data_IF_040668962904
#
_entry.id   IF_040668962904
#
_cell.length_a   1.000
_cell.length_b   1.000
_cell.length_c   1.000
_cell.angle_alpha   90.00
_cell.angle_beta   90.00
_cell.angle_gamma   90.00
#
_symmetry.space_group_name_H-M   'P 1'
#
loop_
_entity.id
_entity.type
_entity.pdbx_description
1 polymer ?
#
# COMPACT_ATOMS: atom_id res chain seq x y z
N UNK A 1 -22.53 -18.24 15.17
CA UNK A 1 -23.09 -18.74 14.01
C UNK A 1 -23.00 -17.87 12.86
N UNK A 2 -22.90 -16.43 12.90
CA UNK A 2 -22.77 -15.27 11.91
C UNK A 2 -20.85 -15.24 11.99
N UNK A 3 -20.29 -15.12 12.63
CA UNK A 3 -18.74 -15.73 12.12
C UNK A 3 -18.24 -16.34 11.55
N UNK A 4 -19.00 -17.32 11.32
CA UNK A 4 -18.33 -18.20 10.17
C UNK A 4 -19.20 -17.61 8.67
N UNK A 5 -20.12 -17.53 8.74
CA UNK A 5 -21.00 -17.38 7.92
C UNK A 5 -20.38 -16.27 7.09
N UNK A 6 -19.77 -15.17 7.64
CA UNK A 6 -19.22 -13.80 7.55
C UNK A 6 -17.75 -13.75 6.65
N UNK A 7 -16.65 -15.56 7.25
CA UNK A 7 -15.95 -15.92 6.78
C UNK A 7 -16.13 -16.99 5.24
N UNK A 8 -17.26 -17.01 5.43
CA UNK A 8 -17.55 -18.48 3.77
C UNK A 8 -17.71 -17.71 3.09
N UNK A 9 -18.98 -15.89 3.29
CA UNK A 9 -19.30 -15.47 2.02
C UNK A 9 -18.66 -13.93 2.10
N UNK A 10 -18.08 -13.84 0.94
CA UNK A 10 -17.22 -12.71 0.24
C UNK A 10 -17.71 -11.96 1.19
N UNK A 11 -16.77 -11.24 2.28
CA UNK A 11 -17.21 -9.91 3.19
C UNK A 11 -18.22 -9.12 3.20
N UNK A 12 -19.34 -9.71 3.84
CA UNK A 12 -19.93 -9.16 4.12
C UNK A 12 -19.88 -7.89 5.48
N UNK A 13 -19.94 -6.58 5.19
CA UNK A 13 -19.80 -5.84 6.15
C UNK A 13 -21.13 -5.29 7.01
N UNK A 14 -20.52 -5.70 8.16
CA UNK A 14 -21.82 -5.74 9.12
C UNK A 14 -21.34 -4.23 10.02
N UNK A 15 -21.91 -3.51 10.85
CA UNK A 15 -22.12 -2.36 11.68
C UNK A 15 -21.30 -2.43 12.74
N UNK A 16 -19.92 -3.58 12.98
CA UNK A 16 -19.40 -4.47 13.93
C UNK A 16 -17.91 -4.20 13.25
N UNK A 17 -17.13 -3.50 13.99
CA UNK A 17 -15.75 -3.49 13.40
C UNK A 17 -14.74 -4.61 13.54
N UNK A 18 -14.41 -5.34 12.47
CA UNK A 18 -13.64 -6.82 12.50
C UNK A 18 -12.42 -6.45 12.55
N UNK A 19 -11.54 -6.55 14.09
CA UNK A 19 -10.40 -6.44 13.78
C UNK A 19 -9.77 -7.94 13.24
N UNK A 20 -8.80 -8.02 12.20
CA UNK A 20 -8.63 -9.52 11.43
C UNK A 20 -6.32 -9.42 11.43
N UNK A 21 -6.77 -10.41 12.56
CA UNK A 21 -5.53 -10.69 13.02
C UNK A 21 -5.05 -11.74 12.71
N UNK A 22 -3.89 -11.60 11.11
CA UNK A 22 -3.95 -12.27 10.09
C UNK A 22 -2.19 -12.41 9.40
N UNK A 23 -2.19 -13.71 8.37
CA UNK A 23 -0.79 -13.73 8.14
C UNK A 23 -0.26 -12.51 7.77
N UNK A 24 1.04 -12.46 7.62
CA UNK A 24 2.35 -11.52 6.80
C UNK A 24 2.38 -11.43 5.72
N UNK A 25 2.05 -12.62 5.01
CA UNK A 25 2.32 -12.68 3.57
C UNK A 25 0.93 -12.21 2.75
N UNK A 26 -0.09 -12.02 3.62
CA UNK A 26 -1.61 -11.35 2.93
C UNK A 26 -1.71 -9.81 3.58
N UNK A 27 -1.23 -9.78 4.76
CA UNK A 27 -1.61 -8.58 5.71
C UNK A 27 -0.27 -7.15 5.14
N UNK A 28 0.09 -7.31 4.03
CA UNK A 28 1.20 -6.54 3.09
C UNK A 28 0.34 -5.09 2.82
N UNK A 29 0.27 -4.50 3.86
CA UNK A 29 0.50 -2.70 4.12
C UNK A 29 1.48 -2.57 4.70
N UNK A 30 2.58 -2.94 3.92
CA UNK A 30 3.98 -2.89 4.99
C UNK A 30 4.53 -1.08 5.51
N UNK A 31 3.53 -0.51 5.37
CA UNK A 31 3.49 0.96 5.54
C UNK A 31 3.10 1.33 7.03
N UNK A 32 2.52 0.22 7.36
CA UNK A 32 2.27 0.09 8.88
C UNK A 32 2.96 -1.14 9.72
N UNK A 33 3.75 -0.83 10.35
CA UNK A 33 4.82 -1.73 10.85
C UNK A 33 4.14 -2.78 12.41
N UNK A 34 3.87 -3.97 11.64
CA UNK A 34 1.88 -4.42 12.34
C UNK A 34 2.57 -4.63 13.86
N UNK A 35 1.74 -4.48 14.48
CA UNK A 35 1.44 -4.48 16.16
C UNK A 35 1.83 -6.25 16.32
N UNK A 36 3.18 -6.36 16.97
CA UNK A 36 3.46 -7.41 16.91
C UNK A 36 2.46 -7.84 18.54
N UNK A 37 1.40 -9.00 18.37
CA UNK A 37 1.25 -9.47 19.19
C UNK A 37 2.07 -11.05 19.85
N UNK A 38 2.65 -9.97 20.64
CA UNK A 38 3.84 -10.72 21.26
C UNK A 38 2.86 -11.24 23.01
N UNK A 39 3.64 -11.93 23.89
CA UNK A 39 3.14 -12.44 25.38
C UNK A 39 2.90 -10.97 26.03
N UNK A 40 3.65 -9.44 26.00
CA UNK A 40 3.54 -8.77 26.13
C UNK A 40 2.46 -7.92 26.19
N UNK A 41 1.91 -7.80 24.68
CA UNK A 41 0.33 -7.51 24.27
C UNK A 41 -0.40 -8.56 25.07
N UNK A 42 -0.59 -9.38 24.75
CA UNK A 42 -1.57 -10.64 24.68
C UNK A 42 -2.08 -10.81 25.78
N UNK A 43 -1.05 -10.68 27.11
CA UNK A 43 -1.36 -10.80 28.42
C UNK A 43 -2.04 -9.28 29.31
N UNK A 44 -2.04 -8.18 28.27
CA UNK A 44 -2.94 -6.86 28.63
C UNK A 44 -4.07 -7.37 28.38
N UNK A 45 -4.49 -7.95 27.32
CA UNK A 45 -6.27 -8.34 26.51
C UNK A 45 -6.67 -9.14 27.33
N UNK A 46 -7.94 -8.49 27.47
CA UNK A 46 -9.04 -9.73 28.46
C UNK A 46 -9.52 -10.68 27.40
N UNK A 47 -9.74 -10.34 26.25
CA UNK A 47 -10.65 -10.93 25.31
C UNK A 47 -11.81 -11.70 25.75
N UNK A 48 -12.25 -10.79 26.06
CA UNK A 48 -13.92 -10.73 26.42
C UNK A 48 -14.17 -12.00 27.65
N UNK A 49 -12.95 -11.55 28.80
CA UNK A 49 -12.56 -12.80 29.92
C UNK A 49 -12.19 -14.21 29.81
N UNK A 50 -11.80 -14.07 28.48
CA UNK A 50 -10.66 -15.71 27.82
C UNK A 50 -9.27 -14.99 27.28
N UNK A 51 -8.52 -14.33 28.46
CA UNK A 51 -7.20 -14.54 27.99
C UNK A 51 -6.32 -15.60 28.00
N UNK A 52 -5.00 -14.87 27.75
CA UNK A 52 -4.30 -16.07 27.21
C UNK A 52 -3.31 -16.69 27.80
N UNK A 53 -3.49 -18.01 28.30
CA UNK A 53 -2.53 -19.25 29.40
C UNK A 53 -1.40 -19.12 29.11
N UNK A 54 -0.62 -19.11 29.94
CA UNK A 54 0.93 -18.95 29.53
C UNK A 54 1.68 -20.34 30.57
N UNK A 55 0.83 -21.08 31.36
CA UNK A 55 1.45 -22.10 31.97
C UNK A 55 0.52 -23.83 31.20
N UNK A 56 0.45 -23.47 29.96
CA UNK A 56 -0.36 -24.75 29.35
C UNK A 56 0.97 -25.64 29.57
N UNK A 57 0.61 -26.65 30.25
CA UNK A 57 1.38 -28.14 30.55
C UNK A 57 0.71 -28.63 29.76
N UNK A 58 0.95 -30.14 28.67
CA UNK A 58 0.61 -31.29 27.56
C UNK A 58 0.57 -32.32 28.53
N UNK A 59 -0.47 -33.69 28.27
CA UNK A 59 -0.16 -34.54 28.44
C UNK A 59 0.83 -35.63 29.17
N UNK A 60 1.94 -35.18 28.44
CA UNK A 60 3.16 -35.50 28.88
C UNK A 60 4.35 -34.61 30.27
N UNK A 61 3.21 -33.90 30.56
CA UNK A 61 4.03 -33.16 31.70
C UNK A 61 5.20 -32.12 31.19
N UNK A 62 4.91 -31.77 29.73
CA UNK A 62 5.88 -30.74 29.50
C UNK A 62 5.17 -29.56 28.86
N UNK A 63 6.02 -27.95 29.37
CA UNK A 63 5.47 -26.95 30.09
C UNK A 63 5.23 -25.94 28.18
N UNK A 64 4.23 -25.69 27.70
CA UNK A 64 4.51 -24.87 26.35
C UNK A 64 5.31 -23.57 26.31
N UNK A 65 6.13 -23.71 25.15
CA UNK A 65 6.91 -22.42 24.86
C UNK A 65 5.60 -21.48 24.89
N UNK A 66 5.90 -19.76 24.49
CA UNK A 66 5.16 -18.66 24.47
C UNK A 66 4.61 -19.32 22.68
N UNK A 67 5.17 -19.40 21.71
CA UNK A 67 4.50 -19.57 20.53
C UNK A 67 3.54 -20.62 20.46
N UNK A 68 3.78 -21.78 21.74
CA UNK A 68 2.85 -22.53 21.27
C UNK A 68 1.39 -22.50 22.34
N UNK A 69 1.95 -21.67 23.82
CA UNK A 69 0.51 -21.09 24.46
C UNK A 69 -0.25 -20.50 23.20
N UNK A 70 0.28 -19.47 22.76
CA UNK A 70 -0.33 -18.09 21.50
C UNK A 70 -1.13 -19.00 20.92
N UNK A 71 -0.69 -19.92 19.91
CA UNK A 71 -1.25 -20.83 18.64
C UNK A 71 -2.12 -21.65 19.34
N UNK A 72 -1.95 -22.28 20.50
CA UNK A 72 -3.54 -22.61 21.29
C UNK A 72 -4.01 -22.31 21.37
N UNK A 73 -3.89 -20.71 22.42
CA UNK A 73 -5.28 -20.11 22.48
C UNK A 73 -5.45 -19.09 21.65
N UNK A 74 -5.66 -19.05 20.34
CA UNK A 74 -5.62 -18.11 19.45
C UNK A 74 -6.25 -19.18 18.37
N UNK A 75 -6.14 -20.42 18.66
CA UNK A 75 -6.70 -21.14 17.38
C UNK A 75 -8.45 -21.06 17.46
N UNK A 76 -9.03 -20.79 18.65
CA UNK A 76 -10.63 -20.68 18.39
C UNK A 76 -10.55 -18.97 17.88
N UNK A 77 -11.47 -18.66 16.93
CA UNK A 77 -11.63 -16.99 17.19
C UNK A 77 -12.11 -16.81 18.48
N UNK A 78 -11.63 -15.30 18.76
CA UNK A 78 -11.69 -14.59 19.56
C UNK A 78 -12.26 -13.06 19.39
N UNK A 79 -13.06 -12.74 20.43
CA UNK A 79 -13.85 -11.31 20.35
C UNK A 79 -13.12 -10.51 21.50
N UNK A 80 -12.66 -9.32 20.98
CA UNK A 80 -12.12 -8.44 21.67
C UNK A 80 -13.19 -7.51 22.81
N UNK A 81 -13.01 -7.27 23.65
CA UNK A 81 -13.75 -6.03 24.37
C UNK A 81 -13.26 -4.82 23.93
N UNK A 82 -14.35 -3.76 24.09
CA UNK A 82 -14.12 -2.37 24.12
C UNK A 82 -12.93 -1.95 24.32
N UNK A 83 -12.74 -2.44 25.75
CA UNK A 83 -11.36 -1.81 25.91
C UNK A 83 -10.37 -2.54 25.56
N UNK A 84 -10.42 -3.81 25.28
CA UNK A 84 -9.30 -4.57 24.16
C UNK A 84 -9.11 -3.40 23.12
N UNK A 85 -10.07 -3.21 22.55
CA UNK A 85 -10.28 -2.33 20.79
C UNK A 85 -9.68 -1.00 21.35
N UNK A 86 -9.91 -0.39 22.02
CA UNK A 86 -9.06 1.08 22.32
C UNK A 86 -8.25 1.05 23.13
N UNK A 87 -7.15 0.08 24.15
CA UNK A 87 -6.09 -0.89 24.06
C UNK A 87 -5.42 -0.39 23.03
N UNK A 88 -5.35 -1.76 21.74
CA UNK A 88 -4.87 -2.01 20.59
C UNK A 88 -4.56 -0.88 19.71
N UNK A 89 -5.80 0.31 19.35
CA UNK A 89 -5.87 1.66 19.15
C UNK A 89 -4.60 2.46 19.36
N UNK A 90 -4.59 2.91 20.68
CA UNK A 90 -3.63 3.47 21.30
C UNK A 90 -2.29 3.10 21.13
N UNK A 91 -2.22 1.92 21.31
CA UNK A 91 -0.69 1.40 20.50
C UNK A 91 -0.45 1.69 19.30
N UNK A 92 -1.04 1.54 18.46
CA UNK A 92 -1.03 1.89 17.01
C UNK A 92 -0.80 3.07 16.87
N UNK A 93 -1.98 4.01 17.55
CA UNK A 93 -1.34 5.30 17.64
C UNK A 93 0.08 5.76 17.79
N UNK A 94 0.56 5.36 18.97
CA UNK A 94 1.29 5.87 19.75
C UNK A 94 2.82 5.32 18.55
N UNK A 95 2.38 3.92 18.17
CA UNK A 95 3.69 3.75 17.43
C UNK A 95 3.54 4.59 16.03
N UNK A 96 2.82 5.31 15.45
CA UNK A 96 2.28 5.84 14.24
C UNK A 96 3.22 7.39 14.36
N UNK A 97 2.88 8.14 15.55
CA UNK A 97 3.63 8.95 16.12
C UNK A 97 4.83 8.88 16.07
N UNK A 98 5.41 7.55 17.17
CA UNK A 98 6.97 7.63 17.23
C UNK A 98 7.65 7.51 15.65
N UNK A 99 6.94 7.19 14.96
CA UNK A 99 7.25 6.50 13.57
C UNK A 99 7.15 7.64 12.78
N UNK A 100 6.49 9.21 12.85
CA UNK A 100 6.09 10.10 12.33
C UNK A 100 7.12 11.53 12.79
N UNK A 101 7.48 11.25 14.42
CA UNK A 101 8.47 11.88 14.96
C UNK A 101 9.94 11.33 14.20
N UNK A 102 10.27 10.46 13.79
CA UNK A 102 11.73 10.14 13.54
C UNK A 102 12.12 10.61 12.18
N UNK A 103 12.72 11.64 12.22
CA UNK A 103 13.37 12.68 11.21
C UNK A 103 13.88 12.25 10.08
N UNK A 104 14.86 11.04 10.18
CA UNK A 104 15.34 10.00 9.43
C UNK A 104 14.48 9.50 8.44
N UNK A 105 13.23 9.20 8.31
CA UNK A 105 11.91 8.57 7.51
C UNK A 105 10.94 10.01 7.04
N UNK A 106 11.50 11.15 7.29
CA UNK A 106 10.61 12.42 6.99
C UNK A 106 10.42 12.36 5.26
N UNK A 107 11.84 11.52 4.65
CA UNK A 107 11.38 11.73 3.04
C UNK A 107 10.88 10.44 2.35
N UNK A 108 10.02 9.59 3.47
CA UNK A 108 8.88 8.49 3.23
C UNK A 108 8.02 8.86 3.99
N UNK A 109 7.54 10.00 3.82
CA UNK A 109 6.31 10.51 3.73
C UNK A 109 4.82 9.50 3.92
N UNK A 110 4.17 8.95 4.31
CA UNK A 110 2.63 8.30 4.00
C UNK A 110 2.15 8.90 2.88
N UNK A 111 1.97 9.12 1.56
CA UNK A 111 1.32 9.52 0.78
C UNK A 111 0.00 9.62 1.46
N UNK A 112 -0.81 10.53 1.86
CA UNK A 112 -2.13 10.61 1.99
C UNK A 112 -3.11 9.24 2.32
N UNK A 113 -2.65 8.86 3.46
CA UNK A 113 -2.95 6.92 3.54
C UNK A 113 -4.54 6.94 2.99
N UNK A 114 -5.25 8.13 2.94
CA UNK A 114 -6.77 8.08 2.72
C UNK A 114 -6.83 8.00 1.46
N UNK A 115 -6.64 8.54 0.42
CA UNK A 115 -6.96 8.96 -1.01
C UNK A 115 -5.84 7.55 -1.58
N UNK A 116 -4.71 7.16 -1.01
CA UNK A 116 -4.16 6.19 -1.78
C UNK A 116 -5.14 4.64 -0.98
N UNK A 117 -5.72 4.71 -0.28
CA UNK A 117 -6.22 3.67 0.31
C UNK A 117 -7.70 3.90 -0.46
N UNK A 118 -7.88 4.80 -1.23
CA UNK A 118 -9.35 5.19 -1.64
C UNK A 118 -9.29 4.51 -2.91
N UNK A 119 -8.02 4.68 -3.56
CA UNK A 119 -7.69 4.38 -5.09
C UNK A 119 -7.84 3.08 -5.22
N UNK A 120 -6.99 2.81 -4.04
CA UNK A 120 -6.61 0.64 -3.73
C UNK A 120 -8.01 0.27 -3.81
N UNK A 121 -8.91 0.22 -3.10
CA UNK A 121 -10.21 -0.33 -2.86
C UNK A 121 -11.36 0.42 -4.15
N UNK A 122 -11.47 1.14 -4.28
CA UNK A 122 -12.51 1.75 -5.46
C UNK A 122 -11.90 1.01 -7.11
N UNK A 123 -10.24 1.07 -7.54
CA UNK A 123 -9.72 0.60 -8.64
C UNK A 123 -9.89 -0.99 -8.67
N UNK A 124 -10.88 -1.84 -8.95
CA UNK A 124 -10.41 -3.26 -9.34
C UNK A 124 -9.57 -3.41 -10.01
N UNK A 125 -9.15 -2.88 -11.52
CA UNK A 125 -8.01 -3.15 -12.06
C UNK A 125 -6.69 -1.89 -12.33
N UNK A 126 -5.80 -2.46 -12.25
CA UNK A 126 -4.83 -1.70 -13.25
C UNK A 126 -5.64 -0.39 -14.17
N UNK A 127 -6.30 -0.79 -14.77
CA UNK A 127 -6.54 -0.07 -16.21
C UNK A 127 -7.66 1.23 -15.50
N UNK A 128 -7.97 0.91 -14.29
CA UNK A 128 -8.55 2.00 -13.89
C UNK A 128 -8.31 3.04 -13.54
N UNK A 129 -6.48 2.61 -12.63
CA UNK A 129 -5.99 3.40 -12.04
C UNK A 129 -5.13 4.07 -13.33
N UNK A 130 -4.83 3.51 -14.18
CA UNK A 130 -4.12 4.07 -15.46
C UNK A 130 -5.17 5.80 -15.88
N UNK A 131 -6.38 4.62 -15.97
CA UNK A 131 -7.50 6.29 -16.03
C UNK A 131 -7.66 7.39 -15.55
N UNK A 132 -7.07 7.51 -13.80
CA UNK A 132 -6.91 8.10 -13.55
C UNK A 132 -5.63 8.78 -13.28
N UNK A 133 -4.83 8.48 -13.42
CA UNK A 133 -3.09 8.71 -13.66
C UNK A 133 -3.26 9.27 -14.98
N UNK A 134 -3.72 9.40 -16.22
CA UNK A 134 -3.75 10.18 -17.61
C UNK A 134 -5.11 11.49 -17.30
N UNK A 135 -5.57 11.77 -16.70
CA UNK A 135 -6.80 12.34 -16.33
C UNK A 135 -5.97 13.58 -15.67
N UNK A 136 -4.93 13.00 -14.78
CA UNK A 136 -4.47 14.32 -13.77
C UNK A 136 -2.70 13.79 -14.02
N UNK A 137 -2.41 13.73 -15.67
CA UNK A 137 -0.93 13.30 -15.60
C UNK A 137 -0.11 14.91 -15.42
N UNK A 138 -0.36 15.95 -15.45
CA UNK A 138 0.33 17.09 -14.77
C UNK A 138 0.66 17.27 -13.46
N UNK A 139 -0.04 16.22 -12.80
CA UNK A 139 0.00 16.08 -11.29
C UNK A 139 1.55 15.35 -11.01
N UNK A 140 1.26 14.37 -12.07
CA UNK A 140 3.00 13.77 -11.51
C UNK A 140 4.02 14.46 -12.02
N UNK A 141 4.14 15.43 -12.81
CA UNK A 141 4.90 16.00 -12.69
C UNK A 141 4.71 17.70 -14.16
N UNK A 142 4.96 18.70 -13.08
CA UNK A 142 4.38 20.01 -14.14
C UNK A 142 4.80 20.25 -15.78
N UNK A 143 3.88 20.25 -16.95
CA UNK A 143 3.80 20.27 -17.94
C UNK A 143 4.43 18.82 -18.81
N UNK A 144 3.79 17.77 -17.47
CA UNK A 144 3.73 16.27 -18.35
C UNK A 144 2.46 16.26 -18.78
N UNK A 145 2.70 15.75 -20.19
CA UNK A 145 1.31 15.44 -21.20
C UNK A 145 1.38 13.98 -21.43
N UNK A 146 0.28 13.67 -21.91
CA UNK A 146 -0.28 12.09 -21.85
C UNK A 146 0.01 11.97 -23.72
N UNK A 147 0.82 11.40 -24.35
CA UNK A 147 1.03 11.08 -25.71
C UNK A 147 -0.13 9.84 -26.26
N UNK A 148 0.07 8.49 -25.56
CA UNK A 148 -0.27 7.51 -25.81
C UNK A 148 -0.63 6.41 -24.50
N UNK A 149 -1.39 5.47 -25.02
CA UNK A 149 -1.90 4.53 -24.26
C UNK A 149 -1.15 2.82 -24.20
N UNK A 150 -0.82 2.34 -23.68
CA UNK A 150 -0.49 0.48 -24.08
C UNK A 150 0.13 0.45 -25.21
N UNK A 151 0.95 1.30 -25.27
CA UNK A 151 2.14 1.01 -26.33
C UNK A 151 2.94 0.16 -26.52
N UNK A 152 2.49 -0.28 -28.00
CA UNK A 152 3.35 -1.79 -28.05
C UNK A 152 4.77 -1.55 -28.66
N UNK A 153 5.49 -2.16 -28.28
CA UNK A 153 7.18 -1.92 -28.15
C UNK A 153 7.83 -3.24 -29.50
N UNK A 154 8.67 -3.08 -30.19
CA UNK A 154 9.03 -3.72 -31.33
C UNK A 154 9.33 -5.28 -30.55
N UNK A 155 9.28 -5.26 -29.02
CA UNK A 155 9.67 -6.65 -28.30
C UNK A 155 8.20 -7.97 -28.29
N UNK A 156 7.14 -6.57 -28.51
CA UNK A 156 5.73 -7.13 -28.24
C UNK A 156 5.29 -6.62 -27.26
N UNK A 157 6.02 -6.11 -25.87
CA UNK A 157 6.29 -5.33 -24.72
C UNK A 157 5.25 -4.52 -24.94
N UNK A 158 4.28 -3.88 -24.05
CA UNK A 158 3.04 -2.95 -23.90
C UNK A 158 3.53 -2.14 -22.74
N UNK A 159 4.08 -0.69 -22.68
CA UNK A 159 4.15 0.19 -21.97
C UNK A 159 2.64 1.04 -21.82
N UNK A 160 2.33 0.93 -20.38
CA UNK A 160 1.03 1.23 -20.15
C UNK A 160 0.70 2.56 -19.99
N UNK A 161 1.85 3.60 -19.98
CA UNK A 161 1.48 5.27 -20.47
C UNK A 161 2.74 5.67 -20.88
N UNK A 162 2.27 5.87 -22.25
CA UNK A 162 3.26 7.19 -23.10
C UNK A 162 2.95 8.74 -22.67
N UNK A 163 4.11 9.26 -22.05
CA UNK A 163 3.64 10.82 -21.56
C UNK A 163 5.16 11.60 -22.91
N UNK A 164 5.08 12.89 -22.10
CA UNK A 164 6.00 13.88 -22.61
C UNK A 164 6.20 15.19 -22.10
N UNK A 165 7.66 14.84 -21.24
CA UNK A 165 7.58 15.84 -20.31
C UNK A 165 7.64 17.36 -20.90
N UNK A 166 7.80 18.75 -19.93
CA UNK A 166 8.05 19.89 -20.57
C UNK A 166 9.53 19.93 -21.72
N UNK A 167 10.50 19.38 -21.58
CA UNK A 167 11.68 19.09 -22.51
C UNK A 167 11.41 18.59 -23.65
N UNK A 168 10.54 17.74 -24.03
CA UNK A 168 9.93 16.95 -25.50
C UNK A 168 10.38 15.69 -25.05
N UNK A 169 10.83 15.48 -23.55
CA UNK A 169 11.81 13.98 -23.46
C UNK A 169 10.10 12.87 -23.41
N UNK A 170 10.26 11.38 -24.55
CA UNK A 170 9.34 10.52 -23.71
C UNK A 170 9.69 9.54 -22.72
N UNK A 171 8.53 10.56 -22.23
CA UNK A 171 8.22 9.74 -20.59
C UNK A 171 7.36 8.36 -21.01
N UNK A 172 8.16 6.88 -20.55
CA UNK A 172 7.40 5.61 -20.50
C UNK A 172 7.09 5.54 -18.55
N UNK A 173 5.76 5.20 -18.09
CA UNK A 173 5.23 5.38 -17.00
C UNK A 173 4.64 3.71 -17.25
N UNK A 174 4.54 2.94 -16.09
CA UNK A 174 4.28 1.60 -16.11
C UNK A 174 3.79 2.42 -14.39
N UNK A 175 2.38 1.37 -14.27
CA UNK A 175 1.27 1.43 -13.61
C UNK A 175 1.16 0.28 -13.10
N UNK A 176 1.32 0.09 -11.42
CA UNK A 176 1.11 -1.30 -10.41
C UNK A 176 -0.20 -0.51 -9.54
N UNK A 177 -0.54 -1.97 -9.71
CA UNK A 177 -2.05 -2.03 -8.61
C UNK A 177 -1.68 -2.59 -7.00
N UNK A 178 -1.11 -1.57 -5.85
CA UNK A 178 -1.02 -1.94 -4.84
C UNK A 178 0.81 -1.70 -4.93
N UNK A 179 1.71 -2.45 -4.15
CA UNK A 179 3.15 -2.60 -4.00
C UNK A 179 3.85 -3.19 -5.20
N UNK A 180 4.50 -1.98 -5.67
CA UNK A 180 5.95 -2.15 -6.69
C UNK A 180 6.51 -2.66 -5.76
N UNK A 181 7.19 -3.93 -6.88
CA UNK A 181 8.54 -4.89 -6.24
C UNK A 181 9.71 -4.34 -7.49
N UNK A 182 10.63 -5.24 -7.32
CA UNK A 182 11.77 -4.90 -8.35
C UNK A 182 11.24 -5.41 -9.80
N UNK A 183 10.69 -6.34 -9.57
CA UNK A 183 10.33 -6.60 -11.24
C UNK A 183 9.25 -5.71 -12.03
N UNK A 184 8.73 -4.72 -11.38
CA UNK A 184 8.29 -3.39 -11.92
C UNK A 184 10.03 -2.57 -12.35
N UNK A 185 10.85 -2.39 -11.72
CA UNK A 185 11.88 -1.48 -12.36
C UNK A 185 12.61 -2.46 -13.51
N UNK A 186 12.54 -4.39 -13.88
CA UNK A 186 12.56 -4.57 -14.85
C UNK A 186 12.31 -4.44 -16.42
N UNK A 187 10.62 -3.93 -15.74
CA UNK A 187 9.80 -3.69 -16.86
C UNK A 187 10.10 -2.74 -17.55
N UNK A 188 10.21 -1.63 -16.78
CA UNK A 188 10.76 -0.13 -16.91
C UNK A 188 12.03 -0.22 -17.59
N UNK A 189 12.90 -0.96 -17.23
CA UNK A 189 13.95 -0.75 -17.84
C UNK A 189 14.34 -1.26 -19.39
N UNK A 190 13.08 -2.62 -19.30
CA UNK A 190 13.50 -3.03 -20.48
C UNK A 190 12.81 -2.08 -21.30
N UNK A 191 11.62 -1.64 -21.40
CA UNK A 191 10.69 -0.97 -22.10
C UNK A 191 12.04 1.01 -22.79
N UNK A 192 12.68 1.22 -21.63
CA UNK A 192 13.56 2.49 -21.82
C UNK A 192 14.16 1.47 -23.02
N UNK A 193 14.85 0.60 -22.46
CA UNK A 193 15.38 -0.01 -23.63
C UNK A 193 14.91 -0.29 -25.17
N UNK A 194 14.23 -0.61 -25.11
CA UNK A 194 13.29 -0.98 -26.58
C UNK A 194 12.96 -0.10 -27.61
N UNK A 195 12.37 1.53 -26.41
CA UNK A 195 12.07 2.29 -27.02
C UNK A 195 13.40 3.02 -27.47
N UNK A 196 14.44 3.22 -26.86
CA UNK A 196 15.60 3.87 -27.28
C UNK A 196 15.94 2.72 -28.62
N UNK A 197 15.73 1.17 -28.71
CA UNK A 197 16.33 1.02 -29.96
C UNK A 197 15.01 1.43 -31.06
N UNK A 198 13.77 1.25 -30.90
CA UNK A 198 12.80 1.85 -31.79
C UNK A 198 13.34 3.05 -32.41
N UNK A 199 13.41 3.92 -31.60
CA UNK A 199 13.58 5.63 -32.14
C UNK A 199 15.38 5.68 -31.45
N UNK A 200 16.11 5.75 -32.00
CA UNK A 200 17.73 5.89 -31.46
C UNK A 200 18.33 7.40 -31.76
N UNK A 201 17.41 8.66 -32.13
CA UNK A 201 17.36 9.52 -31.55
C UNK A 201 16.68 10.21 -30.32
N UNK A 202 15.67 9.07 -29.82
CA UNK A 202 15.45 10.16 -28.13
C UNK A 202 16.22 9.10 -27.04
N UNK A 203 15.90 10.09 -25.59
CA UNK A 203 16.56 9.66 -24.50
C UNK A 203 15.77 9.22 -23.33
N UNK A 204 14.76 8.46 -23.54
CA UNK A 204 13.68 8.36 -22.69
C UNK A 204 13.85 8.25 -21.40
N UNK A 205 12.66 8.68 -20.26
CA UNK A 205 12.86 8.32 -18.83
C UNK A 205 11.69 7.51 -18.63
N UNK A 206 12.27 6.85 -17.26
CA UNK A 206 11.01 5.83 -16.34
C UNK A 206 10.61 6.41 -15.69
N UNK A 207 9.07 5.98 -15.50
CA UNK A 207 8.56 6.34 -14.18
C UNK A 207 7.69 5.43 -13.81
N UNK A 208 7.55 4.71 -12.46
CA UNK A 208 6.21 3.95 -12.19
C UNK A 208 5.17 4.98 -11.03
N UNK A 209 3.95 4.22 -11.40
CA UNK A 209 2.67 4.84 -10.63
C UNK A 209 2.39 3.84 -9.78
N UNK A 210 2.48 3.70 -8.43
CA UNK A 210 2.47 2.84 -7.71
C UNK A 210 1.44 2.88 -6.01
N UNK A 211 1.05 2.43 -5.22
CA UNK A 211 0.01 2.58 -4.08
C UNK A 211 1.66 2.98 -3.06
N UNK A 212 2.39 2.23 -3.14
CA UNK A 212 4.21 2.17 -2.30
C UNK A 212 5.19 1.30 -3.31
N UNK A 213 5.75 1.14 -2.62
CA UNK A 213 7.03 -0.01 -3.55
C UNK A 213 7.95 -0.46 -2.16
N UNK A 214 8.62 -1.28 -2.75
CA UNK A 214 9.83 -2.28 -1.56
C UNK A 214 11.02 -0.74 -1.59
N UNK A 215 11.33 -1.22 -0.52
CA UNK A 215 12.58 -0.24 0.10
C UNK A 215 14.01 -0.76 -0.91
N UNK A 216 13.92 -2.01 -1.53
CA UNK A 216 15.00 -2.41 -2.44
C UNK A 216 14.47 -1.73 -3.62
N UNK A 217 13.30 -1.52 -4.26
CA UNK A 217 13.25 -1.00 -5.51
C UNK A 217 13.15 0.77 -5.33
N UNK A 218 13.21 1.87 -4.42
CA UNK A 218 12.96 2.35 -3.88
C UNK A 218 14.36 3.07 -3.68
N UNK A 219 15.24 2.56 -3.68
CA UNK A 219 16.83 2.60 -3.44
C UNK A 219 17.55 2.29 -5.18
N UNK A 220 16.90 0.96 -5.97
CA UNK A 220 17.29 0.96 -7.19
C UNK A 220 16.85 2.11 -8.18
N UNK A 221 15.96 2.91 -8.01
CA UNK A 221 14.97 3.87 -8.44
C UNK A 221 15.55 5.31 -8.49
N UNK A 222 15.95 5.26 -6.99
CA UNK A 222 17.22 6.23 -7.00
C UNK A 222 18.34 6.81 -7.88
N UNK A 223 19.10 5.40 -7.39
CA UNK A 223 20.14 5.12 -8.26
C UNK A 223 19.99 5.06 -9.70
N UNK A 224 19.15 4.96 -10.50
CA UNK A 224 18.96 4.27 -11.88
C UNK A 224 18.15 6.00 -12.42
N UNK A 225 17.74 6.61 -11.44
CA UNK A 225 17.03 7.79 -12.63
C UNK A 225 15.62 7.87 -12.63
N UNK A 226 15.09 6.52 -12.13
CA UNK A 226 13.59 5.97 -12.36
C UNK A 226 12.86 7.14 -10.97
N UNK A 227 11.96 7.85 -11.61
CA UNK A 227 10.85 8.52 -10.42
C UNK A 227 9.98 7.34 -10.10
N UNK A 228 9.24 7.13 -8.41
CA UNK A 228 8.44 6.83 -7.97
C UNK A 228 7.52 7.84 -7.74
N UNK A 229 6.35 7.80 -8.55
CA UNK A 229 4.86 8.27 -7.85
C UNK A 229 3.72 7.67 -7.27
N UNK A 230 3.49 8.10 -6.43
CA UNK A 230 2.57 7.32 -5.82
C UNK A 230 1.20 8.06 -5.89
N UNK A 231 0.01 7.00 -5.87
CA UNK A 231 -1.21 7.61 -6.87
C UNK A 231 -1.93 8.50 -5.45
N UNK A 232 -1.45 8.57 -4.39
CA UNK A 232 -2.39 9.70 -3.19
C UNK A 232 -1.72 11.01 -3.42
N UNK A 233 -0.57 11.17 -4.25
CA UNK A 233 0.04 12.62 -4.75
C UNK A 233 -0.83 12.74 -6.28
N UNK A 234 -1.40 11.82 -7.01
CA UNK A 234 -2.03 12.73 -8.07
C UNK A 234 -3.59 13.08 -8.11
N UNK A 235 -3.90 12.51 -6.58
CA UNK A 235 -5.49 13.24 -6.57
C UNK A 235 -5.26 14.32 -5.17
N UNK A 236 -4.65 14.51 -5.06
CA UNK A 236 -4.03 16.13 -4.28
C UNK A 236 -4.91 17.50 -4.96
N UNK A 237 -4.61 17.24 -6.10
CA UNK A 237 -5.61 17.98 -7.33
C UNK A 237 -7.17 18.01 -7.21
N UNK A 238 -8.04 17.31 -6.67
CA UNK A 238 -9.28 16.83 -6.83
C UNK A 238 -10.12 17.70 -5.85
N UNK A 239 -9.43 17.64 -4.50
CA UNK A 239 -9.74 18.38 -3.53
C UNK A 239 -9.62 19.98 -3.26
N UNK A 240 -8.75 20.56 -4.05
CA UNK A 240 -9.12 21.56 -4.01
C UNK A 240 -9.83 22.31 -5.40
N UNK A 241 -10.13 21.55 -6.17
CA UNK A 241 -11.76 22.02 -7.32
C UNK A 241 -12.97 22.08 -6.26
N UNK A 242 -12.72 20.64 -4.94
CA UNK A 242 -13.96 20.95 -4.63
C UNK A 242 -14.15 21.55 -3.20
N UNK A 243 -13.34 22.46 -2.70
CA UNK A 243 -13.60 23.17 -1.38
C UNK A 243 -14.55 23.94 -1.68
N UNK A 244 -15.57 23.37 -0.90
CA UNK A 244 -16.79 23.84 -0.13
C UNK A 244 -16.84 25.52 0.44
N UNK A 245 -15.28 25.53 0.61
CA UNK A 245 -15.48 26.86 1.55
C UNK A 245 -15.25 27.65 0.80
N UNK A 246 -14.45 27.43 -0.66
CA UNK A 246 -14.01 28.86 -1.83
C UNK A 246 -15.19 29.43 -1.60
N UNK A 247 -15.64 30.54 -0.74
CA UNK A 247 -16.36 31.66 -1.60
C UNK A 247 -16.12 32.46 -3.21
N UNK A 248 -17.10 32.29 -3.89
CA UNK A 248 -16.64 32.68 -5.30
C UNK A 248 -16.11 34.66 -5.38
N UNK A 249 -14.48 34.50 -5.34
CA UNK A 249 -14.15 35.96 -5.97
C UNK A 249 -15.26 36.11 -6.66
N UNK A 250 -15.80 37.20 -6.60
CA UNK A 250 -16.73 38.11 -7.40
C UNK A 250 -15.73 39.45 -8.14
#
# INVERSE_FOLDING_TARGET
MEIRKAYDSDIIYTDTDVVLIGDPKKSYDIRKAPLILDKYILSRLDLNGKPIKWDIVDKKGIKYDEKKCITTCLRPPRVLSESDGDMLEQLVSERHQKLTSNTKFNNFLPINSLVATKIHFECKTEREIEDIVIRNIESLENGLKHIDRQVILIDGNRVDILAQDSDSTPVLIEVKKGIADDSTLAQVASYLHQYKKQYPSTHPIGKIVCADASYKLKNACEHLGVKIHFYGEILKCEKDKYDINSKPVV
#
